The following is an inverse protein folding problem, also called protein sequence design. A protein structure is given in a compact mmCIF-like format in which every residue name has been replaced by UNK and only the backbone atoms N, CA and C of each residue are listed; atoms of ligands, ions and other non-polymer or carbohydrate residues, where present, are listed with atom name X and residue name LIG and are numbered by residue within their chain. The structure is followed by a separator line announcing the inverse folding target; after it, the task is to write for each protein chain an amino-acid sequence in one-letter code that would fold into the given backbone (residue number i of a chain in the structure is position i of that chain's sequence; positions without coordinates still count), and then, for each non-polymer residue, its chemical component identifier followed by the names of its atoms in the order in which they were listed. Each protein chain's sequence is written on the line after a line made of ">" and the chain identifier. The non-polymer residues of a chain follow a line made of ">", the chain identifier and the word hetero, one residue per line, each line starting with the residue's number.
data_IF_486238563832
#
_entry.id   IF_486238563832
#
_cell.length_a   1.000
_cell.length_b   1.000
_cell.length_c   1.000
_cell.angle_alpha   90.00
_cell.angle_beta   90.00
_cell.angle_gamma   90.00
#
_symmetry.space_group_name_H-M   'P 1'
#
loop_
_entity.id
_entity.type
_entity.pdbx_description
1 polymer ?
#
# COMPACT_ATOMS: atom_id res chain seq x y z
N UNK A 1 -37.64 54.54 51.93
CA UNK A 1 -37.59 53.45 50.98
C UNK A 1 -36.50 52.90 50.14
N UNK A 2 -35.46 51.65 50.43
CA UNK A 2 -34.56 51.29 49.92
C UNK A 2 -35.25 50.06 48.70
N UNK A 3 -34.52 50.83 47.55
CA UNK A 3 -35.22 49.84 46.46
C UNK A 3 -34.16 48.99 46.00
N UNK A 4 -34.28 47.46 46.55
CA UNK A 4 -32.68 46.69 45.68
C UNK A 4 -33.45 46.39 44.38
N UNK A 5 -32.02 46.13 43.97
CA UNK A 5 -32.10 45.76 42.26
C UNK A 5 -31.23 44.65 42.24
N UNK A 6 -32.23 43.86 41.54
CA UNK A 6 -31.66 41.99 41.49
C UNK A 6 -31.11 42.00 40.42
N UNK A 7 -29.68 42.22 40.05
CA UNK A 7 -29.39 41.70 38.66
C UNK A 7 -29.18 40.14 38.28
N UNK A 8 -29.81 39.22 37.59
CA UNK A 8 -29.80 38.23 37.48
C UNK A 8 -28.71 38.07 36.21
N UNK A 9 -27.91 37.33 37.04
CA UNK A 9 -26.58 37.18 35.26
C UNK A 9 -26.96 35.73 34.60
N UNK A 10 -27.38 35.69 33.61
CA UNK A 10 -27.95 34.70 33.30
C UNK A 10 -26.40 34.11 32.22
N UNK A 11 -26.24 32.91 33.13
CA UNK A 11 -25.33 32.00 32.49
C UNK A 11 -25.60 31.47 31.00
N UNK A 12 -24.94 31.98 29.99
CA UNK A 12 -25.02 31.34 28.50
C UNK A 12 -24.27 29.54 28.58
N UNK A 13 -24.57 28.72 28.73
CA UNK A 13 -24.00 27.68 28.28
C UNK A 13 -24.12 27.29 27.04
N UNK A 14 -22.85 27.52 26.21
CA UNK A 14 -22.75 27.38 24.99
C UNK A 14 -22.75 25.57 25.02
N UNK A 15 -23.76 25.04 23.87
CA UNK A 15 -23.10 23.68 23.83
C UNK A 15 -21.62 23.54 22.55
N UNK A 16 -21.04 22.42 23.78
CA UNK A 16 -20.03 22.00 23.22
C UNK A 16 -19.84 21.08 21.85
N UNK A 17 -20.12 21.52 20.72
CA UNK A 17 -19.81 20.63 19.39
C UNK A 17 -18.70 19.70 19.55
N UNK A 18 -18.98 18.54 19.92
CA UNK A 18 -18.21 17.70 19.77
C UNK A 18 -18.36 17.35 18.39
N UNK A 19 -17.09 17.25 17.75
CA UNK A 19 -16.77 17.38 16.42
C UNK A 19 -16.18 16.13 16.54
N UNK A 20 -17.18 14.77 16.20
CA UNK A 20 -17.26 13.25 15.50
C UNK A 20 -16.31 13.52 14.62
N UNK A 21 -15.14 12.79 15.02
CA UNK A 21 -14.08 12.34 13.63
C UNK A 21 -15.24 11.87 12.39
N UNK A 22 -15.60 12.16 11.38
CA UNK A 22 -16.32 11.49 10.20
C UNK A 22 -15.17 10.11 9.13
N UNK A 23 -14.64 9.97 9.79
CA UNK A 23 -13.31 8.72 9.17
C UNK A 23 -14.52 7.06 9.45
N UNK A 24 -15.22 7.45 9.55
CA UNK A 24 -16.11 5.71 10.09
C UNK A 24 -17.15 5.54 8.38
N UNK A 25 -17.04 6.48 7.51
CA UNK A 25 -17.97 6.57 6.52
C UNK A 25 -17.54 6.41 4.89
N UNK A 26 -16.15 6.14 5.04
CA UNK A 26 -15.43 5.21 3.51
C UNK A 26 -15.19 4.02 3.16
N UNK A 27 -16.23 3.93 1.99
CA UNK A 27 -16.47 2.41 2.39
C UNK A 27 -15.34 1.79 1.72
N UNK A 28 -14.03 2.51 1.74
CA UNK A 28 -12.86 2.08 1.15
C UNK A 28 -11.54 2.81 1.47
N UNK A 29 -10.34 2.61 0.18
CA UNK A 29 -9.57 3.46 0.35
C UNK A 29 -8.84 2.99 -1.07
N UNK A 30 -8.19 3.92 -1.79
CA UNK A 30 -7.84 3.88 -3.02
C UNK A 30 -6.32 4.58 -3.03
N UNK A 31 -5.65 4.11 -3.78
CA UNK A 31 -4.41 5.13 -3.96
C UNK A 31 -4.18 5.17 -5.53
N UNK A 32 -3.90 6.15 -5.49
CA UNK A 32 -3.64 6.05 -7.66
C UNK A 32 -2.14 6.07 -7.94
N UNK A 33 -1.90 4.40 -7.69
CA UNK A 33 -0.34 3.97 -8.43
C UNK A 33 -0.26 3.54 -9.88
N UNK A 34 0.39 4.08 -10.17
CA UNK A 34 0.96 4.10 -11.78
C UNK A 34 0.78 2.43 -12.30
N UNK A 35 0.05 2.15 -13.18
CA UNK A 35 0.48 0.55 -13.46
C UNK A 35 1.67 0.85 -15.10
N UNK A 36 2.37 -0.60 -14.36
CA UNK A 36 3.50 -0.96 -15.20
C UNK A 36 3.34 -2.04 -15.63
N UNK A 37 3.33 -2.59 -16.90
CA UNK A 37 2.82 -3.71 -17.42
C UNK A 37 4.19 -5.04 -17.41
N UNK A 38 4.74 -5.95 -16.84
CA UNK A 38 5.56 -6.58 -17.21
C UNK A 38 6.62 -7.21 -18.28
N UNK A 39 7.44 -6.74 -18.28
CA UNK A 39 8.18 -8.14 -19.94
C UNK A 39 7.88 -9.22 -18.83
N UNK A 40 8.79 -10.39 -20.09
CA UNK A 40 8.98 -11.43 -19.10
C UNK A 40 9.46 -11.88 -18.29
N UNK A 41 8.86 -12.69 -16.90
CA UNK A 41 9.33 -12.91 -15.91
C UNK A 41 9.49 -11.15 -14.69
N UNK A 42 9.07 -10.03 -15.21
CA UNK A 42 9.24 -8.94 -14.67
C UNK A 42 8.40 -8.69 -13.63
N UNK A 43 7.61 -9.64 -13.21
CA UNK A 43 6.47 -8.95 -12.05
C UNK A 43 7.75 -8.10 -10.82
N UNK A 44 8.24 -8.76 -10.30
CA UNK A 44 9.23 -7.74 -9.45
C UNK A 44 9.62 -6.67 -9.89
N UNK A 45 10.68 -6.58 -11.20
CA UNK A 45 11.15 -4.89 -11.13
C UNK A 45 9.29 -3.96 -11.62
N UNK A 46 8.96 -4.85 -11.98
CA UNK A 46 7.76 -3.82 -12.71
C UNK A 46 6.63 -2.94 -11.46
N UNK A 47 6.71 -3.99 -10.20
CA UNK A 47 6.06 -3.28 -8.62
C UNK A 47 7.30 -2.75 -8.38
N UNK A 48 8.34 -2.92 -8.30
CA UNK A 48 9.12 -1.79 -7.61
C UNK A 48 8.99 -0.75 -8.28
N UNK A 49 9.06 -0.72 -9.82
CA UNK A 49 9.24 0.60 -10.35
C UNK A 49 7.36 1.39 -9.89
N UNK A 50 6.73 0.49 -10.26
CA UNK A 50 5.38 1.16 -9.53
C UNK A 50 5.76 1.95 -8.33
N UNK A 51 5.90 0.95 -7.43
CA UNK A 51 6.31 1.94 -5.89
C UNK A 51 6.63 3.04 -5.92
N UNK A 52 7.96 2.96 -6.91
CA UNK A 52 9.00 3.78 -6.79
C UNK A 52 8.32 5.08 -7.45
N UNK A 53 7.26 5.06 -8.47
CA UNK A 53 7.04 6.14 -9.31
C UNK A 53 5.92 6.74 -8.54
N UNK A 54 4.91 6.04 -7.44
CA UNK A 54 4.17 6.41 -6.79
C UNK A 54 4.97 7.56 -5.62
N UNK A 55 5.75 6.92 -5.03
CA UNK A 55 6.14 7.62 -4.25
C UNK A 55 6.81 9.19 -4.64
N UNK A 56 7.77 9.18 -5.94
CA UNK A 56 8.28 10.12 -6.35
C UNK A 56 6.82 11.22 -6.72
N UNK A 57 5.55 11.03 -7.29
CA UNK A 57 4.58 11.53 -7.37
C UNK A 57 3.85 12.33 -6.77
N UNK A 58 4.16 11.66 -5.10
CA UNK A 58 4.26 11.99 -3.63
C UNK A 58 5.51 13.00 -3.12
N UNK A 59 6.24 13.51 -3.99
CA UNK A 59 7.00 14.30 -3.45
C UNK A 59 8.80 13.91 -3.19
N UNK A 60 8.78 12.68 -2.82
CA UNK A 60 9.54 11.79 -2.67
C UNK A 60 11.20 11.69 -4.19
N UNK A 61 11.98 12.36 -3.62
CA UNK A 61 13.31 12.53 -4.68
C UNK A 61 13.98 11.42 -5.12
N UNK A 62 13.95 10.65 -6.52
CA UNK A 62 14.15 9.14 -6.62
C UNK A 62 14.62 9.69 -8.41
N UNK A 63 15.87 9.32 -8.33
CA UNK A 63 16.39 9.62 -9.69
C UNK A 63 15.64 8.51 -10.75
N UNK A 64 15.29 9.25 -11.98
CA UNK A 64 14.52 8.29 -13.27
C UNK A 64 14.71 7.41 -13.29
N UNK A 65 16.29 7.15 -13.17
CA UNK A 65 16.83 5.48 -13.72
C UNK A 65 16.42 4.60 -12.47
N UNK A 66 16.60 4.76 -11.20
CA UNK A 66 16.06 3.80 -10.18
C UNK A 66 14.60 3.15 -10.01
N UNK A 67 13.65 4.47 -11.61
CA UNK A 67 12.23 3.93 -11.50
C UNK A 67 12.17 3.67 -12.43
N UNK A 68 12.78 3.21 -13.79
CA UNK A 68 13.11 2.46 -14.75
C UNK A 68 12.62 1.04 -14.66
N UNK A 69 11.46 -0.11 -14.89
CA UNK A 69 11.08 -1.23 -14.66
C UNK A 69 12.53 -1.99 -15.75
N UNK A 70 12.86 -1.52 -16.85
CA UNK A 70 13.16 -2.63 -17.97
C UNK A 70 15.36 -2.53 -17.11
N UNK A 71 15.27 -1.39 -16.51
CA UNK A 71 16.53 -0.84 -15.67
C UNK A 71 16.78 -2.18 -14.65
N UNK A 72 15.98 -1.85 -13.90
CA UNK A 72 15.52 -2.87 -12.61
C UNK A 72 15.26 -4.25 -12.88
N UNK A 73 15.21 -4.60 -13.82
CA UNK A 73 14.97 -6.46 -14.58
C UNK A 73 16.40 -6.39 -15.05
N UNK A 74 17.32 -5.76 -15.69
CA UNK A 74 18.13 -6.02 -15.84
C UNK A 74 19.51 -6.07 -14.92
N UNK A 75 19.02 -5.15 -13.87
CA UNK A 75 20.17 -5.35 -12.61
C UNK A 75 19.98 -6.88 -11.51
N UNK A 76 18.62 -6.57 -11.13
CA UNK A 76 17.99 -7.68 -10.32
C UNK A 76 17.92 -8.99 -10.91
N UNK A 77 17.56 -9.35 -12.39
CA UNK A 77 16.98 -10.55 -12.55
C UNK A 77 17.92 -11.73 -12.40
N UNK A 78 17.30 -13.26 -12.15
CA UNK A 78 17.81 -14.04 -11.56
C UNK A 78 17.50 -14.34 -12.70
N UNK A 79 17.82 -15.51 -13.39
CA UNK A 79 17.60 -16.94 -14.36
C UNK A 79 17.66 -18.40 -13.46
N UNK A 80 18.15 -18.13 -12.47
CA UNK A 80 17.77 -19.37 -10.95
C UNK A 80 16.21 -19.30 -10.61
N UNK A 81 16.45 -17.73 -10.21
CA UNK A 81 14.61 -17.84 -9.62
C UNK A 81 13.68 -17.22 -10.64
N UNK A 82 13.57 -17.44 -11.60
CA UNK A 82 12.75 -16.33 -13.36
C UNK A 82 12.00 -15.34 -12.69
N UNK A 83 13.64 -14.75 -11.64
CA UNK A 83 12.43 -13.36 -11.50
C UNK A 83 13.31 -12.63 -10.84
N UNK A 84 12.72 -11.92 -9.95
CA UNK A 84 13.57 -10.80 -8.83
C UNK A 84 13.01 -11.85 -7.08
N UNK A 85 14.37 -11.95 -6.78
CA UNK A 85 14.23 -12.97 -5.06
C UNK A 85 13.78 -11.65 -4.25
N UNK A 86 13.19 -12.00 -3.92
CA UNK A 86 12.27 -11.01 -2.31
C UNK A 86 13.61 -10.00 -1.73
N UNK A 87 14.85 -10.74 -1.16
CA UNK A 87 16.07 -10.29 -1.11
C UNK A 87 16.71 -9.00 -1.42
N UNK A 88 16.72 -9.48 -3.31
CA UNK A 88 17.45 -8.62 -3.69
C UNK A 88 16.25 -6.88 -3.92
N UNK A 89 14.69 -7.29 -4.30
CA UNK A 89 13.60 -5.92 -4.08
C UNK A 89 13.41 -5.59 -3.20
N UNK A 90 14.17 -6.14 -1.58
CA UNK A 90 14.26 -5.49 -0.75
C UNK A 90 15.78 -4.48 -0.44
N UNK A 91 16.52 -5.37 -1.19
CA UNK A 91 17.94 -4.50 -0.80
C UNK A 91 17.87 -3.47 -2.04
N UNK A 92 16.95 -3.68 -2.72
CA UNK A 92 17.19 -2.35 -3.90
C UNK A 92 16.31 -1.54 -3.67
N UNK A 93 15.49 -1.65 -2.84
CA UNK A 93 14.56 -0.60 -2.11
C UNK A 93 15.53 0.11 -1.01
N UNK A 94 16.20 -0.79 -0.17
CA UNK A 94 16.71 -0.05 1.09
C UNK A 94 18.29 1.27 -0.06
N UNK A 95 18.25 0.53 -1.01
CA UNK A 95 19.75 1.17 -1.83
C UNK A 95 18.88 2.23 -2.31
N UNK A 96 17.86 2.69 -2.50
CA UNK A 96 17.13 4.01 -3.37
C UNK A 96 16.54 4.80 -1.90
N UNK A 97 16.84 4.53 -0.49
CA UNK A 97 16.33 5.66 0.14
C UNK A 97 15.12 4.83 1.07
N UNK A 98 14.45 4.15 0.65
CA UNK A 98 13.97 3.66 1.93
C UNK A 98 13.76 2.47 2.66
N UNK A 99 13.06 3.24 3.91
CA UNK A 99 13.05 2.01 5.30
C UNK A 99 12.09 0.86 4.20
N UNK A 100 12.34 -0.54 4.68
CA UNK A 100 11.87 -1.76 4.29
C UNK A 100 11.84 -2.57 5.79
N UNK A 101 9.88 -3.07 5.37
CA UNK A 101 9.79 -4.06 6.50
C UNK A 101 9.16 -5.62 5.05
N UNK A 102 9.56 -6.57 5.52
CA UNK A 102 8.95 -7.82 4.93
C UNK A 102 8.94 -8.58 5.95
N UNK A 103 7.44 -8.43 6.08
CA UNK A 103 6.50 -8.98 7.10
C UNK A 103 5.25 -10.14 6.48
N UNK A 104 5.18 -11.24 7.87
CA UNK A 104 4.06 -11.88 7.11
C UNK A 104 2.51 -11.28 7.50
N UNK A 105 1.98 -10.79 6.69
CA UNK A 105 1.03 -9.64 7.09
C UNK A 105 -0.02 -10.26 6.98
N UNK A 106 -1.62 -10.02 7.83
CA UNK A 106 -2.77 -9.97 7.70
C UNK A 106 -3.71 -9.20 7.15
N UNK A 107 -4.84 -9.24 6.66
CA UNK A 107 -5.90 -8.48 6.16
C UNK A 107 -5.99 -7.51 6.38
N UNK A 108 -5.90 -7.26 8.56
CA UNK A 108 -5.51 -5.32 9.04
C UNK A 108 -4.66 -4.80 8.57
N UNK A 109 -3.41 -5.73 8.40
CA UNK A 109 -1.94 -4.65 8.06
C UNK A 109 -2.32 -4.06 6.57
N UNK A 110 -3.03 -4.74 5.49
CA UNK A 110 -3.31 -4.20 4.55
C UNK A 110 -4.56 -2.72 4.58
N UNK A 111 -5.52 -2.86 5.25
CA UNK A 111 -6.27 -1.83 5.45
C UNK A 111 -5.50 -0.37 6.29
N UNK A 112 -4.50 -1.07 7.12
CA UNK A 112 -3.89 -0.21 8.08
C UNK A 112 -2.65 0.83 6.64
N UNK A 113 -2.09 0.18 6.33
CA UNK A 113 -1.21 0.28 5.53
C UNK A 113 -1.78 1.57 4.21
N UNK A 114 -2.76 1.20 3.70
CA UNK A 114 -3.40 1.67 2.66
C UNK A 114 -4.16 2.84 3.03
N UNK A 115 -4.59 2.65 4.12
CA UNK A 115 -5.24 3.66 5.07
C UNK A 115 -4.39 4.80 4.97
N UNK A 116 -3.57 4.79 5.53
CA UNK A 116 -2.28 5.71 5.83
C UNK A 116 -1.54 6.38 4.40
N UNK A 117 -1.50 5.82 3.20
CA UNK A 117 -1.35 6.04 1.52
C UNK A 117 -0.18 5.20 1.44
N UNK A 118 -0.19 4.07 2.06
CA UNK A 118 0.81 3.22 1.45
C UNK A 118 1.15 1.93 0.73
N UNK A 119 1.18 2.46 -0.30
CA UNK A 119 1.00 0.76 -1.41
C UNK A 119 1.81 -0.24 -1.14
N UNK A 120 1.16 -1.28 -1.36
CA UNK A 120 2.43 -2.86 -0.67
C UNK A 120 2.81 -3.69 -1.96
N UNK A 121 3.75 -4.64 -2.08
CA UNK A 121 4.39 -5.30 -2.83
C UNK A 121 4.10 -6.64 -2.02
N UNK A 122 3.07 -7.03 -2.65
CA UNK A 122 2.79 -8.22 -2.09
C UNK A 122 3.28 -10.01 -2.77
N UNK A 123 3.25 -10.88 -2.23
CA UNK A 123 3.68 -12.52 -3.44
C UNK A 123 2.35 -13.14 -3.17
N UNK A 124 1.72 -13.62 -4.38
CA UNK A 124 0.99 -14.17 -4.10
C UNK A 124 1.04 -15.56 -5.58
N UNK A 125 0.20 -16.59 -5.22
CA UNK A 125 0.27 -17.78 -6.02
C UNK A 125 -1.23 -18.14 -7.07
N UNK A 126 -0.89 -17.14 -8.07
CA UNK A 126 -2.82 -17.04 -9.16
C UNK A 126 -2.69 -18.10 -9.34
N UNK A 127 -4.22 -18.62 -9.07
CA UNK A 127 -5.01 -19.95 -9.05
C UNK A 127 -4.88 -21.19 -8.75
N UNK A 128 -3.82 -21.30 -7.54
CA UNK A 128 -3.48 -22.50 -6.65
C UNK A 128 -2.35 -23.19 -7.06
N UNK A 129 -2.54 -24.20 -6.35
CA UNK A 129 -0.95 -24.86 -5.56
C UNK A 129 -0.15 -24.99 -7.26
N UNK A 130 1.42 -25.14 -7.18
CA UNK A 130 2.27 -24.96 -7.85
C UNK A 130 2.17 -24.18 -9.20
N UNK A 131 1.40 -22.80 -9.01
CA UNK A 131 1.68 -21.55 -9.89
C UNK A 131 3.00 -21.30 -9.95
N UNK A 132 3.61 -20.59 -10.50
CA UNK A 132 5.32 -19.67 -9.97
C UNK A 132 4.20 -18.29 -8.92
N UNK A 133 5.56 -18.08 -8.16
CA UNK A 133 4.80 -16.96 -7.20
C UNK A 133 5.27 -15.48 -8.22
N UNK A 134 4.30 -14.83 -7.63
CA UNK A 134 4.32 -13.13 -8.66
C UNK A 134 4.04 -12.39 -7.46
N UNK A 135 4.64 -11.35 -8.06
CA UNK A 135 4.44 -9.88 -6.94
C UNK A 135 3.41 -9.32 -7.69
N UNK A 136 2.53 -8.47 -7.02
CA UNK A 136 1.29 -8.01 -7.51
C UNK A 136 1.84 -6.44 -6.50
N UNK A 137 0.93 -5.15 -6.99
CA UNK A 137 0.87 -3.99 -5.95
C UNK A 137 -0.41 -3.76 -5.27
N UNK A 138 -0.56 -4.07 -3.86
CA UNK A 138 -2.15 -3.71 -3.26
C UNK A 138 -1.86 -2.07 -3.66
N UNK A 139 -3.43 -1.67 -4.43
CA UNK A 139 -3.50 0.22 -4.41
C UNK A 139 -4.40 0.34 -4.01
N UNK A 140 -5.62 -0.88 -3.21
CA UNK A 140 -6.87 -0.31 -2.55
C UNK A 140 -7.71 -1.59 -1.78
N UNK A 141 -8.40 -0.92 -1.33
CA UNK A 141 -9.43 -2.09 -0.78
C UNK A 141 -10.65 -1.27 -0.32
N UNK A 142 -11.71 -2.19 -0.40
CA UNK A 142 -12.96 -1.87 -0.10
C UNK A 142 -13.80 -2.36 0.78
N UNK A 143 -14.28 -1.93 2.42
CA UNK A 143 -14.22 -3.04 3.50
C UNK A 143 -15.68 -3.31 3.26
N UNK A 144 -16.63 -3.24 3.16
CA UNK A 144 -18.19 -3.20 2.92
C UNK A 144 -18.12 -4.32 2.24
N UNK A 145 -17.34 -4.52 0.84
CA UNK A 145 -17.23 -5.92 0.15
C UNK A 145 -16.00 -6.74 0.61
N UNK A 146 -15.54 -6.55 1.53
CA UNK A 146 -14.00 -7.26 1.69
C UNK A 146 -13.25 -8.08 0.65
N UNK A 147 -12.75 -6.91 -0.07
CA UNK A 147 -12.13 -6.71 -1.42
C UNK A 147 -11.01 -6.42 -1.30
N UNK A 148 -9.82 -6.33 -2.53
CA UNK A 148 -8.78 -5.91 -2.37
C UNK A 148 -8.03 -5.46 -3.78
N UNK A 149 -7.99 -4.47 -4.14
CA UNK A 149 -7.20 -3.66 -5.20
C UNK A 149 -6.07 -3.62 -5.67
N UNK A 150 -5.64 -4.95 -6.47
CA UNK A 150 -4.10 -4.57 -6.82
C UNK A 150 -3.86 -4.66 -8.28
N UNK A 151 -2.76 -3.71 -8.65
CA UNK A 151 -1.76 -3.84 -9.89
C UNK A 151 -1.52 -4.88 -9.91
N UNK A 152 -1.74 -5.71 -11.17
CA UNK A 152 -1.22 -6.92 -11.57
C UNK A 152 -0.37 -7.05 -12.57
N UNK A 153 1.18 -7.05 -12.33
CA UNK A 153 1.96 -6.51 -13.72
C UNK A 153 1.72 -7.74 -14.73
N UNK A 154 0.92 -8.73 -14.59
CA UNK A 154 1.14 -9.70 -15.47
C UNK A 154 -0.67 -9.69 -16.40
N UNK A 155 -1.44 -9.43 -15.70
CA UNK A 155 -2.99 -8.78 -15.88
C UNK A 155 -3.66 -7.88 -15.87
N UNK A 156 -3.22 -6.91 -15.33
CA UNK A 156 -3.84 -5.21 -15.25
C UNK A 156 -3.65 -4.49 -14.28
N UNK A 157 -4.39 -3.34 -14.48
CA UNK A 157 -4.42 -2.29 -13.53
C UNK A 157 -5.77 -2.69 -12.69
N UNK A 158 -6.00 -2.37 -11.30
CA UNK A 158 -7.46 -2.57 -10.64
C UNK A 158 -8.23 -3.89 -10.58
N UNK A 159 -7.11 -4.98 -10.52
CA UNK A 159 -7.49 -6.32 -10.33
C UNK A 159 -8.89 -6.03 -9.13
N UNK A 160 -10.42 -6.53 -8.99
CA UNK A 160 -10.55 -6.71 -7.96
C UNK A 160 -10.51 -8.12 -7.41
N UNK A 161 -9.66 -8.29 -5.76
CA UNK A 161 -9.91 -9.75 -5.97
C UNK A 161 -11.11 -9.82 -4.43
N UNK A 162 -11.35 -10.87 -4.56
CA UNK A 162 -12.71 -11.29 -2.95
C UNK A 162 -11.72 -11.17 -2.17
N UNK A 163 -11.58 -11.15 -1.03
CA UNK A 163 -11.15 -11.43 0.11
C UNK A 163 -10.62 -13.31 0.70
N UNK A 164 -11.84 -13.95 0.11
CA UNK A 164 -11.38 -15.38 0.58
C UNK A 164 -10.32 -16.00 -0.74
N UNK A 165 -10.33 -15.31 -1.80
CA UNK A 165 -9.57 -16.47 -3.14
C UNK A 165 -7.92 -14.89 -2.75
N UNK A 166 -7.97 -14.26 -2.45
CA UNK A 166 -6.99 -13.30 -2.16
C UNK A 166 -6.06 -13.79 -1.06
N UNK A 167 -7.04 -14.38 0.02
CA UNK A 167 -6.25 -14.68 1.16
C UNK A 167 -5.76 -16.51 0.55
N UNK A 168 -6.36 -17.16 0.14
CA UNK A 168 -6.15 -18.42 -0.69
C UNK A 168 -4.36 -18.08 -1.43
N UNK A 169 -4.35 -17.02 -2.32
CA UNK A 169 -3.45 -16.71 -2.82
C UNK A 169 -2.49 -16.56 -2.14
N UNK A 170 -2.35 -15.55 -1.50
CA UNK A 170 -1.34 -14.76 -0.24
C UNK A 170 -0.99 -16.20 0.91
N UNK A 171 -1.75 -17.02 1.34
CA UNK A 171 -1.04 -18.06 2.13
C UNK A 171 -0.14 -18.68 1.65
N UNK A 172 -0.15 -19.11 0.11
CA UNK A 172 0.90 -19.91 -0.10
C UNK A 172 2.55 -19.54 -0.34
N UNK A 173 1.91 -17.83 -0.35
CA UNK A 173 3.23 -17.41 -0.25
C UNK A 173 3.99 -16.93 1.17
N UNK A 174 3.06 -17.24 2.39
CA UNK A 174 3.06 -17.41 3.83
C UNK A 174 2.81 -15.67 4.11
N UNK A 175 1.90 -15.52 3.16
CA UNK A 175 1.16 -13.71 3.36
C UNK A 175 2.50 -12.98 3.47
N UNK A 176 3.45 -13.28 2.37
CA UNK A 176 4.92 -11.99 2.00
C UNK A 176 4.24 -10.56 2.05
N UNK A 177 4.18 -9.80 2.73
CA UNK A 177 3.98 -8.22 2.60
C UNK A 177 4.99 -7.62 2.55
N UNK A 178 5.54 -6.67 1.74
CA UNK A 178 7.05 -5.67 1.71
C UNK A 178 6.06 -4.19 1.44
N UNK A 179 6.33 -3.44 2.75
CA UNK A 179 6.23 -2.44 3.06
C UNK A 179 7.36 -1.37 2.69
N UNK A 180 7.08 -0.36 1.71
CA UNK A 180 8.56 0.74 1.47
C UNK A 180 7.79 1.80 1.88
N UNK A 181 8.64 2.68 2.84
CA UNK A 181 8.13 3.95 3.25
C UNK A 181 9.67 5.12 2.59
N UNK A 182 9.89 6.21 2.45
CA UNK A 182 10.89 7.33 2.34
C UNK A 182 11.59 7.20 3.52
N UNK A 183 12.73 7.18 3.93
CA UNK A 183 13.61 6.96 4.76
C UNK A 183 13.41 8.77 5.26
N UNK A 184 13.16 9.31 4.90
CA UNK A 184 12.53 10.87 5.24
C UNK A 184 11.56 11.56 5.77
N UNK A 185 10.57 10.43 5.30
CA UNK A 185 9.26 10.49 6.04
C UNK A 185 9.44 10.44 7.68
N UNK A 186 8.72 11.45 8.34
CA UNK A 186 8.69 11.48 9.72
C UNK A 186 8.33 10.02 10.32
N UNK A 187 9.06 9.52 11.24
CA UNK A 187 8.35 8.72 12.13
C UNK A 187 6.91 8.53 12.92
N UNK A 188 5.78 8.04 12.47
CA UNK A 188 5.05 8.07 13.15
C UNK A 188 5.10 7.67 14.91
#
# INVERSE_FOLDING_TARGET
>A
MRTIVLLIASVFIAPGVLAQSQDSDKAGVWLDVPFIKQTVEGCGSASIAMLLQYWSAHGTQIAPEHMDADAIQKQLYSRKGHGIYASDLERYLRDTGFRVFALRGAWNDLREHLSKGRPLILSIEPGGSHAPLHYVVATGMDWQREAVFVNDPARGKLLRIERAEFEKEWQATKNYLLLAVPASAPAE
#
